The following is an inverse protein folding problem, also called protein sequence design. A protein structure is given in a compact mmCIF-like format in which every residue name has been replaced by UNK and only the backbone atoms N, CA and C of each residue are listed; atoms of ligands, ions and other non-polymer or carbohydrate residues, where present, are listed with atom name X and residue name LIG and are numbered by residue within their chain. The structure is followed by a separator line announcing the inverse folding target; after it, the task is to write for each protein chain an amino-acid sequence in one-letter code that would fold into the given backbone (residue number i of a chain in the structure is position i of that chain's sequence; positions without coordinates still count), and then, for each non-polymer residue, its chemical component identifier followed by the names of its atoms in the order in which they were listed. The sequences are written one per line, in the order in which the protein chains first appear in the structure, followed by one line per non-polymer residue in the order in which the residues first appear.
data_IF_156841655821
#
_entry.id   IF_156841655821
#
_cell.length_a   1.000
_cell.length_b   1.000
_cell.length_c   1.000
_cell.angle_alpha   90.00
_cell.angle_beta   90.00
_cell.angle_gamma   90.00
#
_symmetry.space_group_name_H-M   'P 1'
#
loop_
_entity.id
_entity.type
_entity.pdbx_description
1 polymer ?
#
# COMPACT_ATOMS: atom_id res chain seq x y z
N UNK A 1 -15.98 -15.98 23.70
CA UNK A 1 -16.30 -15.51 22.41
C UNK A 1 -15.95 -14.33 21.74
N UNK A 2 -14.83 -14.13 21.21
CA UNK A 2 -14.12 -12.82 21.03
C UNK A 2 -15.17 -11.92 20.03
N UNK A 3 -15.39 -11.12 20.58
CA UNK A 3 -16.07 -9.92 19.39
C UNK A 3 -15.28 -9.31 18.51
N UNK A 4 -15.66 -9.32 17.23
CA UNK A 4 -15.49 -8.69 16.33
C UNK A 4 -15.91 -7.14 17.09
N UNK A 5 -14.52 -6.17 16.66
CA UNK A 5 -14.94 -4.62 16.59
C UNK A 5 -16.24 -4.65 15.68
N UNK A 6 -16.96 -3.83 15.30
CA UNK A 6 -17.61 -3.02 14.28
C UNK A 6 -16.76 -2.44 13.52
N UNK A 7 -15.99 -1.52 14.01
CA UNK A 7 -15.27 -1.29 12.91
C UNK A 7 -14.24 -2.37 12.09
N UNK A 8 -14.30 -3.38 11.97
CA UNK A 8 -13.09 -4.31 11.64
C UNK A 8 -13.58 -3.99 9.93
N UNK A 9 -13.15 -3.81 9.27
CA UNK A 9 -12.83 -4.34 7.73
C UNK A 9 -13.14 -5.40 7.14
N UNK A 10 -12.28 -6.39 8.11
CA UNK A 10 -12.26 -7.69 7.60
C UNK A 10 -13.14 -9.05 8.81
N UNK A 11 -13.40 -9.87 8.77
CA UNK A 11 -14.23 -10.77 9.71
C UNK A 11 -13.32 -11.11 10.84
N UNK A 12 -11.90 -10.96 10.55
CA UNK A 12 -11.45 -11.56 11.67
C UNK A 12 -9.94 -10.68 12.18
N UNK A 13 -9.33 -10.34 12.52
CA UNK A 13 -7.98 -9.69 13.05
C UNK A 13 -6.77 -10.08 11.96
N UNK A 14 -5.86 -9.20 11.51
CA UNK A 14 -4.82 -10.21 11.30
C UNK A 14 -3.96 -10.42 12.48
N UNK A 15 -3.44 -11.78 12.23
CA UNK A 15 -2.11 -12.44 13.20
C UNK A 15 -0.53 -11.71 12.86
N UNK A 16 -0.01 -12.22 13.36
CA UNK A 16 1.40 -12.17 13.06
C UNK A 16 1.74 -13.11 11.75
N UNK A 17 1.00 -14.68 11.66
CA UNK A 17 1.34 -14.96 10.34
C UNK A 17 0.97 -14.60 9.04
N UNK A 18 -0.04 -13.91 9.25
CA UNK A 18 -0.84 -13.38 7.80
C UNK A 18 0.34 -12.05 7.19
N UNK A 19 0.27 -11.44 8.66
CA UNK A 19 1.18 -10.27 8.37
C UNK A 19 2.52 -10.57 7.54
N UNK A 20 3.60 -11.38 7.72
CA UNK A 20 4.57 -12.51 7.79
C UNK A 20 4.60 -12.85 5.54
N UNK A 21 3.02 -13.13 6.10
CA UNK A 21 2.88 -14.11 4.74
C UNK A 21 2.76 -13.04 3.44
N UNK A 22 2.04 -11.92 3.95
CA UNK A 22 1.87 -10.57 3.49
C UNK A 22 2.94 -10.21 2.66
N UNK A 23 4.49 -10.07 3.84
CA UNK A 23 5.56 -9.15 3.61
C UNK A 23 6.41 -10.04 2.71
N UNK A 24 6.07 -11.38 3.21
CA UNK A 24 6.75 -12.58 1.60
C UNK A 24 6.06 -12.40 0.09
N UNK A 25 4.98 -12.28 0.14
CA UNK A 25 4.58 -11.41 -1.08
C UNK A 25 5.20 -10.66 -2.05
N UNK A 26 5.50 -9.33 -1.12
CA UNK A 26 5.50 -8.02 -1.16
C UNK A 26 7.14 -8.54 -1.84
N UNK A 27 7.71 -8.80 -1.25
CA UNK A 27 9.55 -9.31 -1.32
C UNK A 27 9.17 -9.99 -3.13
N UNK A 28 7.97 -11.15 -3.12
CA UNK A 28 8.55 -12.01 -4.22
C UNK A 28 7.94 -10.66 -5.38
N UNK A 29 6.99 -10.22 -4.99
CA UNK A 29 6.27 -9.16 -6.46
C UNK A 29 7.28 -7.99 -6.25
N UNK A 30 8.38 -7.83 -5.44
CA UNK A 30 9.10 -6.55 -5.64
C UNK A 30 10.54 -7.16 -6.86
N UNK A 31 10.44 -8.28 -6.35
CA UNK A 31 11.65 -9.28 -7.58
C UNK A 31 11.17 -9.41 -8.56
N UNK A 32 9.49 -8.78 -9.11
CA UNK A 32 9.23 -9.54 -10.23
C UNK A 32 9.38 -9.16 -10.78
N UNK A 33 9.45 -9.15 -12.72
CA UNK A 33 9.64 -8.09 -13.83
C UNK A 33 8.23 -7.34 -14.45
N UNK A 34 7.03 -7.57 -13.56
CA UNK A 34 6.54 -6.57 -13.82
C UNK A 34 6.26 -5.25 -12.88
N UNK A 35 6.74 -5.50 -11.89
CA UNK A 35 7.01 -4.65 -10.45
C UNK A 35 8.42 -3.31 -10.83
N UNK A 36 9.52 -4.44 -11.55
CA UNK A 36 10.68 -3.65 -11.96
C UNK A 36 10.01 -2.63 -13.17
N UNK A 37 9.13 -3.09 -13.92
CA UNK A 37 8.63 -2.26 -15.20
C UNK A 37 7.65 -0.77 -14.75
N UNK A 38 6.92 -1.14 -13.47
CA UNK A 38 6.65 -0.22 -13.07
C UNK A 38 6.80 1.02 -12.59
N UNK A 39 8.36 0.32 -11.97
CA UNK A 39 9.32 1.32 -11.41
C UNK A 39 10.17 2.05 -12.13
N UNK A 40 10.50 1.65 -14.01
CA UNK A 40 10.94 2.22 -14.39
C UNK A 40 10.16 3.42 -15.06
N UNK A 41 9.21 3.29 -15.16
CA UNK A 41 8.25 4.40 -15.38
C UNK A 41 8.57 5.86 -14.50
N UNK A 42 9.00 5.46 -13.15
CA UNK A 42 9.93 6.79 -12.72
C UNK A 42 8.37 8.33 -12.14
N UNK A 43 7.19 6.99 -12.31
CA UNK A 43 6.16 8.31 -11.05
C UNK A 43 5.25 7.74 -10.10
N UNK A 44 5.55 8.75 -9.18
CA UNK A 44 4.75 8.38 -7.73
C UNK A 44 3.33 8.17 -8.68
N UNK A 45 2.31 6.75 -8.05
CA UNK A 45 0.94 6.59 -8.13
C UNK A 45 0.31 7.88 -7.76
N UNK A 46 0.78 8.62 -6.65
CA UNK A 46 -0.15 9.47 -6.20
C UNK A 46 0.48 10.69 -6.31
N UNK A 47 1.15 11.42 -5.82
CA UNK A 47 1.31 12.56 -6.68
C UNK A 47 1.58 13.05 -7.99
N UNK A 48 1.88 11.52 -9.06
CA UNK A 48 2.23 11.82 -10.29
C UNK A 48 3.84 12.77 -10.24
N UNK A 49 4.70 13.07 -9.83
CA UNK A 49 6.12 13.55 -9.67
C UNK A 49 6.76 12.48 -10.10
N UNK A 50 8.23 12.87 -11.08
CA UNK A 50 9.01 12.04 -11.65
C UNK A 50 10.04 11.77 -10.22
N UNK A 51 10.21 10.41 -10.45
CA UNK A 51 11.20 9.66 -9.67
C UNK A 51 12.06 8.98 -10.37
N UNK A 52 13.55 8.97 -9.53
CA UNK A 52 14.15 7.46 -9.75
C UNK A 52 13.99 6.43 -9.73
N UNK A 53 14.17 5.74 -10.03
CA UNK A 53 13.09 4.12 -9.60
C UNK A 53 13.79 3.85 -8.48
N UNK A 54 14.62 4.01 -7.74
CA UNK A 54 15.31 3.69 -6.47
C UNK A 54 14.23 4.87 -4.76
N UNK A 55 13.98 5.75 -6.15
CA UNK A 55 13.00 6.88 -4.98
C UNK A 55 11.59 6.58 -5.02
N UNK A 56 11.41 5.12 -5.32
CA UNK A 56 10.01 4.77 -5.23
C UNK A 56 10.22 3.20 -4.30
N UNK A 57 8.92 3.28 -3.64
CA UNK A 57 8.62 1.93 -2.74
C UNK A 57 7.41 1.44 -2.80
N UNK A 58 7.02 0.43 -2.65
CA UNK A 58 5.66 -0.52 -3.08
C UNK A 58 5.04 0.10 -1.96
N UNK A 59 3.87 0.33 -2.26
CA UNK A 59 2.91 1.02 -1.32
C UNK A 59 1.57 -0.15 -1.77
N UNK A 60 1.03 -0.13 -0.52
CA UNK A 60 -0.64 -1.37 -0.58
C UNK A 60 -1.87 0.04 -0.66
N UNK A 61 -2.43 0.21 -1.58
CA UNK A 61 -3.10 1.12 -2.02
C UNK A 61 -4.52 0.66 -0.68
N UNK A 62 -4.58 -0.17 -0.38
CA UNK A 62 -5.46 -0.73 0.87
C UNK A 62 -4.28 -1.28 1.62
N UNK A 63 -4.06 -0.94 2.78
CA UNK A 63 -2.91 -1.56 3.59
C UNK A 63 -3.09 -2.32 4.11
N UNK A 64 -2.03 -3.52 4.29
CA UNK A 64 -2.15 -4.82 5.00
C UNK A 64 -3.00 -4.65 5.98
N UNK A 65 -3.11 -3.97 6.90
CA UNK A 65 -3.12 -3.62 8.52
C UNK A 65 -4.74 -3.42 8.56
N UNK A 66 -5.29 -3.02 7.44
CA UNK A 66 -6.41 -2.80 7.08
C UNK A 66 -7.25 -3.67 5.70
N UNK A 67 -6.85 -5.21 5.65
CA UNK A 67 -6.91 -5.76 5.12
C UNK A 67 -6.78 -6.11 3.72
N UNK A 68 -6.13 -5.49 3.08
CA UNK A 68 -5.39 -5.31 2.00
C UNK A 68 -4.43 -6.34 1.76
N UNK A 69 -4.29 -6.88 0.62
CA UNK A 69 -3.63 -8.03 -0.17
C UNK A 69 -2.92 -7.78 -1.03
N UNK A 70 -1.36 -8.54 -0.95
CA UNK A 70 -0.43 -8.01 -1.86
C UNK A 70 -0.46 -8.76 -3.26
N UNK A 71 -1.61 -7.83 -4.09
CA UNK A 71 -1.36 -8.59 -5.49
C UNK A 71 -1.08 -7.11 -6.31
N UNK A 72 -1.13 -7.93 -7.49
CA UNK A 72 -0.93 -6.54 -8.34
C UNK A 72 -1.83 -5.37 -8.54
N UNK A 73 -3.26 -5.62 -8.23
CA UNK A 73 -4.31 -4.61 -8.10
C UNK A 73 -4.07 -3.66 -7.43
N UNK A 74 -2.98 -4.24 -6.00
CA UNK A 74 -3.18 -3.01 -5.00
C UNK A 74 -1.95 -2.68 -4.46
N UNK A 75 -0.80 -2.97 -5.31
CA UNK A 75 0.29 -2.25 -5.13
C UNK A 75 0.94 -0.99 -5.84
N UNK A 76 0.94 -0.02 -5.49
CA UNK A 76 1.61 1.07 -6.59
C UNK A 76 2.97 1.60 -5.97
N UNK A 77 3.91 2.39 -7.28
CA UNK A 77 4.89 3.06 -6.81
C UNK A 77 4.50 4.11 -6.27
N UNK A 78 5.38 4.48 -5.15
CA UNK A 78 4.93 5.76 -4.30
C UNK A 78 6.04 6.21 -3.30
N UNK A 79 6.37 7.37 -3.55
CA UNK A 79 7.44 8.04 -3.41
C UNK A 79 7.02 8.29 -1.93
N UNK A 80 8.66 8.71 -1.01
CA UNK A 80 8.61 8.82 0.02
C UNK A 80 7.83 9.46 0.86
N UNK A 81 7.30 11.03 0.39
CA UNK A 81 6.59 12.20 0.88
C UNK A 81 5.15 11.55 1.03
N UNK A 82 4.61 11.15 -0.05
CA UNK A 82 3.35 10.42 0.09
C UNK A 82 3.33 9.26 0.87
N UNK A 83 3.99 8.39 1.10
CA UNK A 83 4.35 7.36 1.82
C UNK A 83 4.19 7.63 3.21
N UNK A 84 4.92 8.58 3.75
CA UNK A 84 4.94 8.67 4.97
C UNK A 84 3.49 9.57 5.58
N UNK A 85 2.68 10.49 4.24
CA UNK A 85 1.56 11.26 4.47
C UNK A 85 0.51 10.24 4.54
N UNK A 86 0.58 9.46 3.26
CA UNK A 86 -0.55 8.42 3.71
C UNK A 86 -0.76 7.35 4.62
N UNK A 87 1.02 6.62 5.29
CA UNK A 87 0.88 5.87 6.56
C UNK A 87 -0.15 4.96 5.74
N UNK A 88 -1.21 4.14 7.04
CA UNK A 88 -3.03 3.36 6.86
C UNK A 88 -4.17 3.60 6.56
N UNK A 89 -4.01 5.10 5.94
CA UNK A 89 -5.23 5.48 5.39
C UNK A 89 -5.57 4.37 4.16
N UNK A 90 -6.67 4.41 4.37
CA UNK A 90 -7.86 3.81 3.16
C UNK A 90 -7.88 4.94 1.79
N UNK A 91 -8.06 4.00 0.58
CA UNK A 91 -8.36 5.44 -0.43
C UNK A 91 -9.44 6.15 0.02
N UNK A 92 -10.30 6.23 0.46
CA UNK A 92 -11.60 6.93 0.60
C UNK A 92 -10.86 7.92 2.19
N UNK A 93 -10.36 7.80 3.29
CA UNK A 93 -9.55 8.68 3.64
C UNK A 93 -8.26 9.38 3.27
N UNK A 94 -7.28 8.47 2.56
CA UNK A 94 -6.24 9.20 1.84
C UNK A 94 -6.68 10.49 0.78
N UNK A 95 -8.17 10.50 0.03
CA UNK A 95 -8.54 11.54 -0.65
C UNK A 95 -9.26 12.31 0.20
N UNK A 96 -9.67 12.07 0.86
CA UNK A 96 -10.58 13.28 1.98
C UNK A 96 -9.05 14.35 2.60
N UNK A 97 -8.15 13.41 2.94
CA UNK A 97 -6.62 13.73 3.75
C UNK A 97 -6.13 15.34 2.17
N UNK A 98 -6.11 14.62 1.29
CA UNK A 98 -5.36 14.89 0.08
C UNK A 98 -6.65 16.30 -0.55
N UNK A 99 -7.96 16.51 0.28
CA UNK A 99 -8.58 17.77 0.21
C UNK A 99 -8.41 18.23 0.50
N UNK A 100 -7.72 18.06 1.67
CA UNK A 100 -7.48 19.72 2.56
C UNK A 100 -6.57 20.38 2.44
N UNK A 101 -5.80 19.75 1.37
CA UNK A 101 -4.69 20.35 1.33
C UNK A 101 -4.60 20.86 0.04
N UNK A 102 -5.64 20.90 -1.04
CA UNK A 102 -6.16 21.45 -2.29
C UNK A 102 -7.34 22.65 -2.60
#
# INVERSE_FOLDING_TARGET
MSRRDKTQLFPYPLDETDLKRERGKARDLRESQWWKRRLAKGVCHYCGRAFPPRGLTMDHVVPVSRGGKTIRGNVVPCCKDCNNAKKQLLPMEWEDYLKKFN
#
